data_IF_538637886848
#
_entry.id   IF_538637886848
#
_cell.length_a   1.000
_cell.length_b   1.000
_cell.length_c   1.000
_cell.angle_alpha   90.00
_cell.angle_beta   90.00
_cell.angle_gamma   90.00
#
_symmetry.space_group_name_H-M   'P 1'
#
loop_
_entity.id
_entity.type
_entity.pdbx_description
1 polymer ?
#
# COMPACT_ATOMS: atom_id res chain seq x y z
N UNK A 1 -27.53 -37.70 30.43
CA UNK A 1 -27.23 -38.19 29.45
C UNK A 1 -27.10 -37.93 28.43
N UNK A 2 -26.35 -37.08 27.83
CA UNK A 2 -26.79 -36.49 26.56
C UNK A 2 -25.10 -36.10 26.34
N UNK A 3 -24.09 -36.48 26.18
CA UNK A 3 -22.87 -36.09 25.31
C UNK A 3 -22.93 -35.49 23.90
N UNK A 4 -23.20 -34.16 23.34
CA UNK A 4 -22.73 -33.44 22.49
C UNK A 4 -21.28 -33.63 21.93
N UNK A 5 -21.09 -34.44 20.88
CA UNK A 5 -20.12 -34.74 20.24
C UNK A 5 -19.34 -33.05 19.46
N UNK A 6 -18.65 -32.65 20.25
CA UNK A 6 -17.80 -31.46 19.81
C UNK A 6 -16.79 -31.74 18.55
N UNK A 7 -17.13 -32.21 17.27
CA UNK A 7 -16.45 -32.91 16.24
C UNK A 7 -15.67 -30.95 15.98
N UNK A 8 -13.94 -31.50 16.60
CA UNK A 8 -13.13 -30.67 16.21
C UNK A 8 -12.61 -30.71 14.59
N UNK A 9 -13.46 -29.97 13.57
CA UNK A 9 -13.08 -29.44 12.49
C UNK A 9 -11.44 -29.44 11.87
N UNK A 10 -10.66 -30.31 11.79
CA UNK A 10 -9.59 -30.06 11.95
C UNK A 10 -9.38 -30.22 10.23
N UNK A 11 -10.19 -28.86 9.96
CA UNK A 11 -8.95 -28.98 8.13
C UNK A 11 -8.22 -29.06 7.82
N UNK A 12 -7.42 -29.65 7.28
CA UNK A 12 -6.24 -29.77 6.49
C UNK A 12 -6.06 -28.29 5.97
N UNK A 13 -4.76 -27.87 6.60
CA UNK A 13 -4.57 -26.37 5.94
C UNK A 13 -3.95 -26.24 4.21
N UNK A 14 -4.59 -25.73 3.25
CA UNK A 14 -4.14 -25.94 1.98
C UNK A 14 -2.80 -25.49 1.92
N UNK A 15 -2.61 -25.83 0.74
CA UNK A 15 -0.86 -25.96 0.51
C UNK A 15 -0.55 -24.75 0.15
N UNK A 16 -1.48 -23.80 -0.11
CA UNK A 16 -1.35 -22.15 -0.75
C UNK A 16 -1.17 -21.79 1.01
N UNK A 17 -1.38 -22.20 1.99
CA UNK A 17 -1.42 -21.28 2.83
C UNK A 17 -0.34 -21.86 3.62
N UNK A 18 -0.08 -23.34 3.62
CA UNK A 18 1.28 -23.44 3.99
C UNK A 18 2.39 -22.83 3.46
N UNK A 19 2.51 -22.52 2.20
CA UNK A 19 3.47 -21.94 0.96
C UNK A 19 3.79 -20.38 2.01
N UNK A 20 2.43 -19.77 2.01
CA UNK A 20 2.01 -18.29 2.34
C UNK A 20 3.06 -18.83 3.68
N UNK A 21 2.96 -19.28 4.42
CA UNK A 21 3.09 -19.07 6.12
C UNK A 21 4.44 -19.31 6.18
N UNK A 22 4.82 -21.03 5.25
CA UNK A 22 6.69 -20.62 5.47
C UNK A 22 7.38 -19.14 4.76
N UNK A 23 6.97 -18.99 3.59
CA UNK A 23 7.60 -17.76 3.24
C UNK A 23 7.07 -16.12 3.98
N UNK A 24 6.51 -16.06 4.43
CA UNK A 24 6.11 -14.89 6.01
C UNK A 24 7.21 -15.36 7.09
N UNK A 25 7.08 -16.76 7.67
CA UNK A 25 8.57 -17.35 8.58
C UNK A 25 9.97 -16.96 8.31
N UNK A 26 9.80 -17.40 6.05
CA UNK A 26 11.17 -17.17 6.05
C UNK A 26 11.75 -15.42 6.37
N UNK A 27 10.56 -14.81 5.78
CA UNK A 27 10.63 -13.44 5.99
C UNK A 27 11.14 -12.63 7.06
N UNK A 28 10.30 -13.34 8.39
CA UNK A 28 9.96 -12.58 9.84
C UNK A 28 12.09 -13.29 10.72
N UNK A 29 12.17 -14.58 9.96
CA UNK A 29 13.75 -14.20 10.42
C UNK A 29 14.42 -13.91 9.87
N UNK A 30 14.70 -13.46 9.02
CA UNK A 30 15.63 -12.44 8.44
C UNK A 30 15.07 -11.02 9.21
N UNK A 31 14.06 -10.49 9.27
CA UNK A 31 13.78 -9.43 9.64
C UNK A 31 14.06 -9.39 11.45
N UNK A 32 13.70 -10.33 12.29
CA UNK A 32 13.54 -10.18 13.70
C UNK A 32 14.98 -10.17 14.31
N UNK A 33 16.03 -10.16 13.75
CA UNK A 33 17.47 -9.90 14.39
C UNK A 33 17.57 -7.90 14.25
N UNK A 34 16.91 -7.57 13.47
CA UNK A 34 17.12 -6.03 13.12
C UNK A 34 15.81 -5.61 13.98
N UNK A 35 15.24 -6.01 13.97
CA UNK A 35 13.73 -5.70 15.07
C UNK A 35 14.35 -5.52 16.30
N UNK A 36 14.82 -6.57 17.02
CA UNK A 36 15.19 -7.01 18.13
C UNK A 36 16.75 -5.40 18.05
N UNK A 37 17.05 -5.20 17.19
CA UNK A 37 18.43 -4.49 17.60
C UNK A 37 17.67 -2.65 17.77
N UNK A 38 16.59 -2.41 16.78
CA UNK A 38 15.47 -1.25 16.99
C UNK A 38 14.64 -1.24 18.28
N UNK A 39 14.34 -2.70 18.98
CA UNK A 39 13.94 -2.55 19.91
C UNK A 39 15.25 -2.22 21.25
N UNK A 40 16.40 -2.73 21.22
CA UNK A 40 17.35 -2.37 22.56
C UNK A 40 17.82 -0.91 22.43
N UNK A 41 18.07 -0.38 20.95
CA UNK A 41 18.36 1.30 21.19
C UNK A 41 16.71 1.83 21.34
N UNK A 42 15.96 1.48 21.61
CA UNK A 42 14.99 2.11 22.05
C UNK A 42 13.82 2.78 21.24
N UNK A 43 13.92 2.19 20.44
CA UNK A 43 13.02 2.86 18.62
C UNK A 43 11.39 2.15 19.34
N UNK A 44 10.36 2.89 19.21
CA UNK A 44 9.30 2.74 19.50
C UNK A 44 8.40 2.42 18.52
N UNK A 45 7.19 1.08 18.04
CA UNK A 45 6.53 0.95 16.50
C UNK A 45 6.00 2.51 16.02
N UNK A 46 5.39 3.62 16.88
CA UNK A 46 4.88 4.41 16.25
C UNK A 46 6.29 5.31 15.74
N UNK A 47 7.49 5.30 16.08
CA UNK A 47 8.51 5.97 15.72
C UNK A 47 9.26 5.58 13.79
N UNK A 48 8.62 4.13 14.22
CA UNK A 48 9.14 3.61 12.70
C UNK A 48 7.90 3.91 12.28
N UNK A 49 6.52 3.70 12.21
CA UNK A 49 5.34 4.22 11.61
C UNK A 49 5.99 5.71 10.77
N UNK A 50 6.21 6.33 11.98
CA UNK A 50 6.72 8.14 11.40
C UNK A 50 7.90 8.36 10.43
N UNK A 51 8.77 7.20 10.67
CA UNK A 51 9.89 6.76 9.45
C UNK A 51 9.47 6.80 8.52
N UNK A 52 8.31 5.45 8.00
CA UNK A 52 7.91 4.91 7.15
C UNK A 52 7.46 6.40 6.22
N UNK A 53 6.54 7.26 6.57
CA UNK A 53 5.68 7.79 6.24
C UNK A 53 6.39 9.32 5.88
N UNK A 54 7.99 9.84 6.64
CA UNK A 54 8.98 10.62 6.06
C UNK A 54 9.55 10.17 4.77
N UNK A 55 9.91 8.78 4.88
CA UNK A 55 10.37 8.15 3.64
C UNK A 55 9.33 8.26 2.19
N UNK A 56 7.97 7.97 2.56
CA UNK A 56 7.35 8.23 1.92
C UNK A 56 6.82 9.41 0.75
N UNK A 57 7.10 10.54 2.02
CA UNK A 57 7.30 11.83 1.48
C UNK A 57 8.29 12.54 0.75
N UNK A 58 9.45 11.76 1.58
CA UNK A 58 10.87 11.71 0.39
C UNK A 58 10.80 11.42 -0.68
N UNK A 59 9.60 10.36 -1.30
CA UNK A 59 9.18 9.91 -2.42
C UNK A 59 8.50 10.52 -3.29
N UNK A 60 7.84 11.23 -2.62
CA UNK A 60 6.69 12.36 -2.99
C UNK A 60 7.68 12.87 -3.55
N UNK A 61 8.69 13.92 -3.01
CA UNK A 61 9.16 15.12 -3.37
C UNK A 61 10.07 14.40 -4.23
N UNK A 62 10.18 13.39 -4.59
CA UNK A 62 11.31 12.78 -5.49
C UNK A 62 10.81 13.03 -6.90
N UNK A 63 9.15 12.21 -7.04
CA UNK A 63 8.46 12.23 -8.20
C UNK A 63 8.51 14.22 -8.74
N UNK A 64 7.95 14.59 -7.34
CA UNK A 64 8.06 16.45 -7.81
C UNK A 64 9.01 17.09 -8.69
N UNK A 65 10.39 17.16 -7.89
CA UNK A 65 11.64 16.99 -8.59
C UNK A 65 11.50 16.06 -9.44
N UNK A 66 11.44 15.01 -9.92
CA UNK A 66 11.73 14.60 -11.26
C UNK A 66 10.51 15.18 -12.55
N UNK A 67 9.52 15.96 -11.95
CA UNK A 67 8.88 16.60 -13.19
C UNK A 67 9.37 17.78 -13.49
N UNK A 68 10.17 18.42 -12.31
CA UNK A 68 10.26 19.75 -12.62
C UNK A 68 11.45 19.75 -13.57
N UNK A 69 12.87 19.23 -13.08
CA UNK A 69 13.91 18.82 -13.74
C UNK A 69 13.65 18.32 -15.29
N UNK A 70 12.72 17.58 -15.19
CA UNK A 70 12.74 16.74 -16.77
C UNK A 70 12.03 18.14 -17.55
N UNK A 71 12.25 17.92 -18.96
CA UNK A 71 11.73 18.68 -20.15
C UNK A 71 10.71 17.88 -20.65
N UNK A 72 9.75 18.24 -21.60
CA UNK A 72 8.68 17.50 -22.37
C UNK A 72 9.74 16.54 -23.28
N UNK A 73 10.69 17.24 -23.76
CA UNK A 73 11.73 16.07 -24.69
C UNK A 73 12.85 15.19 -23.75
N UNK A 74 12.82 15.57 -22.40
CA UNK A 74 13.99 14.57 -22.02
C UNK A 74 13.54 14.70 -20.32
N UNK A 75 13.08 13.34 -19.88
CA UNK A 75 12.78 13.29 -18.31
C UNK A 75 13.49 12.79 -17.92
N UNK A 76 13.50 12.93 -16.44
CA UNK A 76 14.16 12.78 -15.45
C UNK A 76 13.77 11.53 -14.76
N UNK A 77 13.99 9.86 -15.98
CA UNK A 77 13.95 8.99 -15.54
C UNK A 77 14.70 7.88 -14.45
N UNK A 78 15.81 8.59 -13.92
CA UNK A 78 16.54 8.11 -12.81
C UNK A 78 15.93 8.33 -11.36
N UNK A 79 15.38 9.66 -11.76
CA UNK A 79 14.40 10.22 -10.50
C UNK A 79 13.36 9.22 -10.12
N UNK A 80 12.52 9.10 -11.50
CA UNK A 80 11.24 8.22 -11.47
C UNK A 80 11.86 6.62 -10.70
N UNK A 81 13.00 6.12 -11.00
CA UNK A 81 13.25 5.05 -10.85
C UNK A 81 13.63 4.90 -9.31
N UNK A 82 14.35 6.24 -8.42
CA UNK A 82 14.83 6.56 -7.39
C UNK A 82 13.19 6.45 -6.41
N UNK A 83 12.01 7.37 -6.47
CA UNK A 83 11.17 7.35 -6.21
C UNK A 83 10.43 6.38 -6.08
N UNK A 84 10.31 5.29 -6.85
CA UNK A 84 9.44 3.80 -6.96
C UNK A 84 10.68 2.76 -5.97
N UNK A 85 11.64 3.46 -6.16
CA UNK A 85 12.46 1.84 -5.02
C UNK A 85 12.09 2.89 -3.25
N UNK A 86 12.16 3.96 -2.78
CA UNK A 86 11.96 4.67 -2.28
C UNK A 86 10.62 4.35 -1.56
N UNK A 87 9.64 3.81 -2.34
CA UNK A 87 8.15 3.99 -2.19
C UNK A 87 8.42 2.01 -1.20
N UNK A 88 8.70 1.20 -2.38
CA UNK A 88 9.18 0.07 -1.91
C UNK A 88 10.30 -0.15 -0.43
N UNK A 89 11.15 0.81 -0.26
CA UNK A 89 11.89 0.59 0.95
C UNK A 89 11.02 1.26 1.99
N UNK A 90 10.34 2.36 2.08
CA UNK A 90 10.24 2.79 3.35
C UNK A 90 8.64 2.17 3.67
N UNK A 91 8.06 1.13 2.78
CA UNK A 91 6.67 0.55 3.10
C UNK A 91 6.65 -0.76 3.84
N UNK A 92 8.15 -1.14 3.50
CA UNK A 92 8.64 -2.15 4.50
C UNK A 92 8.48 -1.88 6.04
N UNK A 93 8.90 -0.37 6.32
CA UNK A 93 8.59 -0.18 7.45
C UNK A 93 7.48 -0.35 8.66
N UNK A 94 6.13 -0.23 7.52
CA UNK A 94 5.14 -0.80 8.09
C UNK A 94 4.83 -2.16 8.30
N UNK A 95 5.66 -3.09 7.64
CA UNK A 95 6.03 -4.85 8.24
C UNK A 95 6.63 -4.33 9.72
N UNK A 96 7.79 -3.66 9.72
CA UNK A 96 8.66 -3.57 11.07
C UNK A 96 7.96 -3.17 12.40
N UNK A 97 7.24 -1.81 11.91
CA UNK A 97 6.61 -0.97 13.08
C UNK A 97 5.44 -2.17 13.98
N UNK A 98 4.39 -3.41 13.50
CA UNK A 98 3.62 -4.25 13.67
C UNK A 98 4.78 -5.26 14.60
N UNK A 99 6.17 -5.85 13.84
CA UNK A 99 6.64 -6.48 14.49
C UNK A 99 7.52 -6.10 16.01
N UNK A 100 7.73 -5.05 15.61
CA UNK A 100 8.30 -4.37 16.67
C UNK A 100 7.45 -4.42 18.01
N UNK A 101 6.36 -3.92 17.69
CA UNK A 101 5.30 -3.74 18.54
C UNK A 101 4.73 -4.94 18.96
N UNK A 102 5.00 -6.18 18.20
CA UNK A 102 4.90 -7.69 18.85
C UNK A 102 6.00 -8.09 19.83
N UNK A 103 7.31 -7.94 19.23
CA UNK A 103 8.33 -8.16 19.90
C UNK A 103 8.81 -7.60 20.79
N UNK A 104 8.48 -6.06 20.93
CA UNK A 104 8.78 -5.21 22.03
C UNK A 104 7.60 -5.30 23.01
N UNK A 105 6.55 -6.21 23.28
CA UNK A 105 5.58 -6.06 23.89
C UNK A 105 5.00 -4.38 23.70
N UNK A 106 4.76 -3.69 22.37
CA UNK A 106 4.20 -2.51 22.68
C UNK A 106 3.15 -1.92 21.72
N UNK A 107 2.66 -3.59 21.58
CA UNK A 107 1.26 -3.15 21.14
C UNK A 107 -0.31 -2.22 21.76
N UNK A 108 -0.58 -1.56 21.24
CA UNK A 108 -1.58 -0.67 22.01
C UNK A 108 -2.56 0.22 20.74
N UNK A 109 -3.73 -0.25 21.08
CA UNK A 109 -5.16 0.77 20.37
C UNK A 109 -4.53 1.82 19.47
N UNK A 110 -4.26 2.56 20.23
CA UNK A 110 -3.94 3.98 19.78
C UNK A 110 -2.79 3.89 18.62
N UNK A 111 -1.60 2.69 18.97
CA UNK A 111 -0.35 2.70 17.92
C UNK A 111 -1.24 2.13 16.28
N UNK A 112 -2.25 1.25 17.11
CA UNK A 112 -2.77 0.43 15.71
C UNK A 112 -3.64 1.63 15.28
N UNK A 113 -4.45 2.83 15.74
CA UNK A 113 -5.06 3.67 15.47
C UNK A 113 -3.84 4.83 14.42
N UNK A 114 -3.05 5.15 15.17
CA UNK A 114 -1.76 5.68 14.63
C UNK A 114 -1.33 5.29 13.14
N UNK A 115 -0.80 3.93 13.21
CA UNK A 115 -0.16 3.09 11.95
C UNK A 115 -1.61 3.59 10.73
N UNK A 116 -2.84 2.83 11.11
CA UNK A 116 -3.47 3.39 10.63
C UNK A 116 -4.11 4.65 9.48
N UNK A 117 -3.80 5.68 10.47
CA UNK A 117 -3.81 7.21 9.96
C UNK A 117 -2.53 7.29 8.99
N UNK A 118 -1.39 7.11 9.44
CA UNK A 118 -0.30 7.37 8.71
C UNK A 118 -0.29 6.73 7.49
N UNK A 119 -0.79 5.86 7.25
CA UNK A 119 -1.19 4.65 6.44
C UNK A 119 -1.78 5.48 4.92
N UNK A 120 -2.29 6.47 5.04
CA UNK A 120 -3.38 7.09 4.28
C UNK A 120 -2.54 8.55 4.17
N UNK A 121 -2.02 9.06 5.15
CA UNK A 121 -0.93 10.18 4.14
C UNK A 121 -0.42 9.83 3.87
N UNK A 122 0.81 8.38 3.78
CA UNK A 122 1.40 7.79 2.88
C UNK A 122 1.06 7.85 1.39
N UNK A 123 0.09 7.31 1.27
CA UNK A 123 -0.54 6.92 -0.31
C UNK A 123 -1.08 8.16 -0.65
N UNK A 124 -1.57 9.56 -0.03
CA UNK A 124 -1.74 10.69 -0.24
C UNK A 124 -0.54 11.69 -0.79
N UNK A 125 0.43 11.30 0.13
CA UNK A 125 1.57 12.14 -0.50
C UNK A 125 2.28 11.35 -1.61
N UNK A 126 2.27 9.90 -1.80
CA UNK A 126 2.79 9.02 -2.63
C UNK A 126 1.91 9.72 -4.12
N UNK A 127 0.78 9.10 -3.71
CA UNK A 127 -0.25 9.45 -5.23
C UNK A 127 -0.21 10.89 -5.52
N UNK A 128 -0.10 11.87 -4.80
CA UNK A 128 0.13 12.90 -4.83
C UNK A 128 1.12 13.61 -5.70
N UNK A 129 2.11 13.27 -5.26
CA UNK A 129 3.55 13.39 -5.61
C UNK A 129 3.76 13.08 -7.21
N UNK A 130 3.03 11.35 -7.53
CA UNK A 130 2.56 11.57 -9.06
C UNK A 130 2.12 12.18 -9.93
N UNK A 131 0.47 12.78 -9.51
CA UNK A 131 -0.26 13.47 -9.89
C UNK A 131 0.40 14.41 -10.40
N UNK A 132 1.51 15.19 -9.47
CA UNK A 132 2.04 16.67 -9.89
C UNK A 132 3.38 15.91 -10.51
N UNK A 133 3.72 15.40 -10.82
CA UNK A 133 4.84 14.98 -11.93
C UNK A 133 4.13 14.81 -13.13
N UNK A 134 2.77 14.25 -13.23
CA UNK A 134 2.28 14.04 -14.42
C UNK A 134 1.66 15.22 -15.03
N UNK A 135 1.23 16.18 -14.22
CA UNK A 135 1.11 17.61 -14.78
C UNK A 135 2.10 18.30 -15.21
N UNK A 136 3.28 18.19 -14.48
CA UNK A 136 4.74 18.75 -14.74
C UNK A 136 5.11 18.24 -16.37
N UNK A 137 4.85 17.16 -16.82
CA UNK A 137 5.36 16.21 -17.35
C UNK A 137 3.74 16.24 -18.93
N UNK A 138 3.11 17.23 -18.77
CA UNK A 138 2.48 17.60 -19.84
C UNK A 138 0.87 16.26 -19.81
N UNK A 139 1.38 15.60 -18.77
CA UNK A 139 0.38 14.31 -19.31
C UNK A 139 -1.01 14.57 -17.93
N UNK A 140 -1.75 15.79 -18.23
CA UNK A 140 -2.84 15.70 -17.28
C UNK A 140 -4.08 15.14 -17.02
N UNK A 141 -4.04 14.24 -18.01
CA UNK A 141 -5.20 12.81 -18.06
C UNK A 141 -4.87 12.06 -17.29
N UNK A 142 -3.59 11.56 -16.93
CA UNK A 142 -2.41 10.66 -16.21
C UNK A 142 -2.86 11.03 -15.14
N UNK A 143 -2.64 12.52 -14.59
CA UNK A 143 -3.09 13.25 -13.35
C UNK A 143 -3.95 12.95 -12.98
N UNK A 144 -5.21 13.22 -13.59
CA UNK A 144 -6.80 12.57 -13.41
C UNK A 144 -7.11 11.49 -13.16
N UNK A 145 -6.46 10.23 -13.91
CA UNK A 145 -6.63 9.08 -13.15
C UNK A 145 -5.60 8.76 -12.31
N UNK A 146 -4.44 9.22 -12.02
CA UNK A 146 -3.84 9.44 -10.23
C UNK A 146 -4.86 9.75 -9.22
N UNK A 147 -5.98 11.14 -9.85
CA UNK A 147 -6.57 11.14 -8.51
C UNK A 147 -7.37 10.57 -8.37
N UNK A 148 -8.02 9.91 -9.13
CA UNK A 148 -9.24 8.51 -9.27
C UNK A 148 -8.43 7.40 -8.62
N UNK A 149 -7.45 7.19 -8.74
CA UNK A 149 -6.65 5.96 -7.93
C UNK A 149 -6.33 6.61 -6.58
N UNK A 150 -6.01 7.45 -6.18
CA UNK A 150 -6.16 8.34 -4.85
C UNK A 150 -7.48 8.27 -3.94
N UNK A 151 -8.67 8.59 -4.62
CA UNK A 151 -9.96 8.92 -4.41
C UNK A 151 -10.27 7.55 -4.19
N UNK A 152 -10.34 6.52 -4.73
CA UNK A 152 -10.40 4.79 -4.41
C UNK A 152 -10.24 4.05 -3.60
N UNK A 153 -8.09 4.39 -3.30
CA UNK A 153 -7.72 3.82 -2.53
C UNK A 153 -7.86 4.51 -0.95
N UNK A 154 -8.11 5.30 -0.81
CA UNK A 154 -8.49 6.71 0.58
C UNK A 154 -10.37 6.11 0.95
N UNK A 155 -11.13 5.68 0.02
CA UNK A 155 -12.63 5.03 0.00
C UNK A 155 -12.57 3.35 0.09
N UNK A 156 -11.48 2.78 -0.21
CA UNK A 156 -11.04 1.42 0.49
C UNK A 156 -11.03 1.25 2.20
N UNK A 157 -9.80 2.28 2.42
CA UNK A 157 -9.47 2.41 3.77
C UNK A 157 -10.94 2.61 4.48
N UNK A 158 -11.19 3.62 3.77
CA UNK A 158 -12.98 4.75 4.62
C UNK A 158 -14.14 3.47 5.27
N UNK A 159 -14.24 3.03 3.88
CA UNK A 159 -15.36 1.90 3.70
C UNK A 159 -15.07 0.56 5.13
N UNK A 160 -14.05 0.38 4.83
CA UNK A 160 -13.83 -0.79 5.83
C UNK A 160 -13.61 -0.17 7.34
N UNK A 161 -13.00 0.98 7.86
CA UNK A 161 -13.07 1.29 9.04
C UNK A 161 -14.71 1.99 9.63
N UNK A 162 -15.11 2.05 8.65
CA UNK A 162 -16.49 2.80 8.60
C UNK A 162 -17.75 1.35 9.04
N UNK A 163 -17.78 0.06 8.71
CA UNK A 163 -17.91 -1.01 8.28
C UNK A 163 -17.50 -1.68 9.85
N UNK A 164 -16.08 -1.44 10.12
CA UNK A 164 -15.58 -2.18 11.54
C UNK A 164 -16.08 -1.60 12.76
N UNK A 165 -16.22 0.31 12.37
CA UNK A 165 -17.17 1.17 13.31
C UNK A 165 -18.65 1.03 13.69
N UNK A 166 -19.55 0.26 13.11
CA UNK A 166 -20.71 -0.65 13.12
C UNK A 166 -20.88 -1.68 13.39
N UNK A 167 -19.63 -2.35 13.68
CA UNK A 167 -19.67 -3.93 14.00
C UNK A 167 -19.88 -4.61 13.29
N UNK A 168 -19.50 -4.28 11.93
CA UNK A 168 -19.46 -5.55 10.97
C UNK A 168 -18.17 -5.93 10.51
N UNK A 169 -17.86 -7.09 9.88
CA UNK A 169 -16.82 -7.31 9.22
C UNK A 169 -16.84 -7.19 7.77
N UNK A 170 -15.26 -6.36 7.55
CA UNK A 170 -15.62 -5.73 6.06
C UNK A 170 -13.91 -6.16 5.61
N UNK A 171 -13.52 -7.25 5.14
CA UNK A 171 -12.04 -7.90 4.71
C UNK A 171 -12.06 -8.60 3.81
N UNK A 172 -13.40 -7.69 2.73
CA UNK A 172 -13.42 -8.22 1.23
C UNK A 172 -12.46 -7.45 0.19
N UNK A 173 -12.12 -7.75 -0.90
CA UNK A 173 -11.62 -7.03 -2.08
C UNK A 173 -10.27 -7.70 -2.71
N UNK A 174 -10.18 -7.60 -3.67
CA UNK A 174 -8.56 -7.73 -4.11
C UNK A 174 -7.69 -6.64 -4.35
N UNK A 175 -7.58 -5.19 -4.39
CA UNK A 175 -6.99 -4.36 -4.19
C UNK A 175 -7.01 -3.19 -2.73
N UNK A 176 -6.26 -4.29 -1.90
CA UNK A 176 -5.79 -4.06 -0.50
C UNK A 176 -4.88 -3.19 -1.03
N UNK A 177 -4.15 -2.38 0.47
CA UNK A 177 -3.13 -1.29 0.59
C UNK A 177 -1.99 -2.15 0.19
N UNK A 178 -1.44 -3.31 0.49
CA UNK A 178 0.25 -3.76 -0.12
C UNK A 178 -0.02 -4.43 -1.54
N UNK A 179 -0.95 -4.31 -2.32
CA UNK A 179 -1.39 -4.45 -3.73
C UNK A 179 -1.09 -3.25 -4.39
N UNK A 180 -1.84 -1.87 -3.91
CA UNK A 180 -1.52 -0.44 -4.23
C UNK A 180 -0.11 -0.43 -4.50
N UNK A 181 0.51 -0.12 -3.13
CA UNK A 181 2.17 -0.15 -3.02
C UNK A 181 2.95 -0.69 -4.25
N UNK A 182 2.74 -2.11 -4.00
CA UNK A 182 3.35 -2.99 -4.98
C UNK A 182 3.12 -2.66 -6.27
N UNK A 183 1.85 -1.90 -6.67
CA UNK A 183 1.73 -1.57 -8.29
C UNK A 183 2.61 -0.41 -8.64
N UNK A 184 2.10 0.74 -7.46
CA UNK A 184 2.95 1.75 -7.83
C UNK A 184 4.38 1.90 -8.11
N UNK A 185 4.80 1.48 -6.73
CA UNK A 185 6.58 1.37 -6.72
C UNK A 185 7.04 0.48 -7.89
N UNK A 186 6.35 -0.73 -8.38
CA UNK A 186 6.96 -1.64 -9.66
C UNK A 186 6.74 -0.97 -10.89
N UNK A 187 5.32 -0.02 -10.91
CA UNK A 187 4.93 1.09 -12.65
C UNK A 187 6.10 1.94 -12.64
N UNK A 188 6.03 2.91 -11.24
CA UNK A 188 7.34 3.14 -10.89
C UNK A 188 8.93 3.24 -11.79
N UNK A 189 9.02 2.28 -11.31
CA UNK A 189 10.78 1.49 -11.18
C UNK A 189 10.40 0.91 -12.93
N UNK A 190 9.68 0.48 -13.26
CA UNK A 190 9.87 -0.07 -15.05
C UNK A 190 9.65 0.92 -15.71
N UNK A 191 8.65 1.99 -15.01
CA UNK A 191 8.61 3.26 -16.50
C UNK A 191 10.37 3.69 -15.98
N UNK A 192 10.76 4.05 -15.17
CA UNK A 192 12.63 4.58 -14.49
C UNK A 192 13.61 4.04 -15.75
N UNK A 193 13.13 2.83 -15.07
CA UNK A 193 14.38 1.39 -15.77
C UNK A 193 13.98 1.99 -18.26
N UNK A 194 12.75 1.43 -17.96
CA UNK A 194 12.58 1.89 -19.49
C UNK A 194 12.83 2.67 -19.91
N UNK A 195 12.62 4.06 -19.70
CA UNK A 195 12.78 5.32 -20.12
C UNK A 195 14.28 5.34 -20.28
N UNK A 196 14.89 5.09 -19.31
CA UNK A 196 16.76 4.97 -19.60
C UNK A 196 17.07 4.42 -20.59
N UNK A 197 16.54 3.35 -21.10
CA UNK A 197 17.11 2.77 -22.08
C UNK A 197 16.09 2.06 -23.33
N UNK A 198 15.44 2.63 -23.75
CA UNK A 198 14.23 2.72 -24.74
C UNK A 198 14.40 3.60 -25.72
N UNK A 199 14.39 4.77 -26.44
CA UNK A 199 14.04 5.53 -27.23
C UNK A 199 12.74 6.37 -26.91
N UNK A 200 12.64 7.31 -26.56
CA UNK A 200 11.08 7.82 -26.46
C UNK A 200 10.36 7.87 -27.90
N UNK A 201 11.23 7.81 -29.18
CA UNK A 201 10.35 8.30 -30.11
C UNK A 201 9.65 6.67 -30.39
N UNK A 202 10.64 5.35 -30.29
CA UNK A 202 9.94 4.48 -30.26
C UNK A 202 8.90 4.44 -29.35
N UNK A 203 9.05 4.46 -27.94
CA UNK A 203 7.80 3.89 -26.63
C UNK A 203 8.34 5.23 -25.46
N UNK A 204 7.04 5.73 -25.71
CA UNK A 204 7.23 6.34 -23.87
C UNK A 204 6.77 5.81 -22.95
N UNK A 205 8.06 5.43 -22.27
CA UNK A 205 7.94 4.39 -20.95
C UNK A 205 6.56 5.84 -20.17
N UNK A 206 6.55 6.81 -19.98
CA UNK A 206 5.19 7.24 -18.99
C UNK A 206 3.89 6.30 -19.48
N UNK A 207 3.92 5.42 -19.86
CA UNK A 207 2.47 4.63 -20.23
C UNK A 207 3.01 3.36 -19.05
N UNK A 208 3.99 2.93 -18.91
CA UNK A 208 3.91 2.03 -17.65
C UNK A 208 3.36 2.48 -16.23
N UNK A 209 3.79 3.83 -16.10
CA UNK A 209 3.15 4.51 -14.88
C UNK A 209 1.85 4.79 -15.04
N UNK A 210 1.41 5.32 -16.21
CA UNK A 210 -0.21 5.81 -16.45
C UNK A 210 -0.73 4.46 -16.07
N UNK A 211 -0.89 3.46 -17.20
CA UNK A 211 -1.23 2.29 -17.28
C UNK A 211 -1.46 1.42 -15.28
N UNK A 212 0.17 1.69 -14.34
CA UNK A 212 0.00 1.10 -13.15
C UNK A 212 -1.27 1.79 -12.35
N UNK A 213 -1.77 3.36 -12.45
CA UNK A 213 -2.67 4.37 -11.79
C UNK A 213 -3.71 3.88 -12.58
N UNK A 214 -3.79 3.48 -13.56
CA UNK A 214 -5.26 2.83 -14.24
C UNK A 214 -5.69 2.09 -13.90
N UNK A 215 -5.07 1.03 -13.77
CA UNK A 215 -5.30 -0.35 -12.73
C UNK A 215 -5.57 0.16 -11.23
N UNK A 216 -5.43 0.82 -10.51
CA UNK A 216 -4.99 0.81 -9.08
C UNK A 216 -7.06 1.95 -8.83
N UNK A 217 -6.76 3.29 -10.10
CA UNK A 217 -8.38 3.58 -10.18
C UNK A 217 -9.61 2.80 -10.50
N UNK A 218 -9.18 1.49 -11.60
CA UNK A 218 -9.92 0.78 -11.46
C UNK A 218 -10.31 -0.29 -10.60
N UNK A 219 -9.34 -0.86 -9.93
CA UNK A 219 -9.99 -2.34 -9.05
C UNK A 219 -9.96 -1.21 -7.70
N UNK A 220 -9.42 0.11 -7.20
CA UNK A 220 -9.73 0.04 -6.05
C UNK A 220 -11.00 1.00 -5.60
N UNK A 221 -11.55 1.24 -6.54
CA UNK A 221 -13.16 1.81 -6.80
C UNK A 221 -13.77 0.80 -6.84
N UNK A 222 -13.88 -0.36 -7.57
CA UNK A 222 -14.43 -1.56 -7.58
C UNK A 222 -14.24 -2.22 -5.69
N UNK A 223 -13.45 -1.80 -5.29
CA UNK A 223 -12.96 -2.60 -4.45
C UNK A 223 -13.92 -2.05 -3.04
N UNK A 224 -14.23 -0.45 -3.42
CA UNK A 224 -14.67 0.26 -2.23
C UNK A 224 -16.36 0.03 -2.51
N UNK A 225 -16.56 0.04 -4.17
CA UNK A 225 -18.42 -0.24 -3.99
C UNK A 225 -18.80 -1.67 -3.24
N UNK A 226 -17.59 -2.86 -4.08
CA UNK A 226 -17.93 -4.12 -3.53
C UNK A 226 -18.01 -4.11 -1.55
N UNK A 227 -17.18 -3.50 -1.32
CA UNK A 227 -17.07 -3.25 0.33
C UNK A 227 -18.83 -2.15 0.76
N UNK A 228 -18.68 -1.99 0.16
CA UNK A 228 -20.08 -0.82 0.56
C UNK A 228 -21.88 -1.93 0.41
N UNK A 229 -21.51 -2.66 -1.02
CA UNK A 229 -22.60 -3.90 -1.02
C UNK A 229 -22.50 -4.65 -0.49
N UNK A 230 -21.47 -5.12 0.38
CA UNK A 230 -21.35 -6.18 1.50
C UNK A 230 -21.64 -5.55 2.80
N UNK A 231 -21.13 -4.51 3.33
CA UNK A 231 -22.03 -4.31 4.71
C UNK A 231 -23.76 -3.70 4.59
N UNK A 232 -24.05 -3.46 3.30
CA UNK A 232 -25.44 -3.52 3.72
C UNK A 232 -25.98 -4.56 3.18
N UNK A 233 -25.12 -6.10 2.48
CA UNK A 233 -26.07 -6.92 2.87
C UNK A 233 -26.23 -7.58 4.18
N UNK A 234 -24.92 -7.58 5.04
CA UNK A 234 -25.12 -7.58 6.62
C UNK A 234 -25.95 -6.90 7.37
N UNK A 235 -26.16 -5.34 7.09
CA UNK A 235 -26.73 -4.91 8.28
C UNK A 235 -28.77 -5.44 7.46
N UNK A 236 -28.85 -5.86 6.47
CA UNK A 236 -30.21 -6.11 5.87
C UNK A 236 -30.23 -8.05 6.52
N UNK A 237 -29.43 -8.42 7.29
CA UNK A 237 -29.72 -9.69 7.79
C UNK A 237 -29.74 -9.46 9.35
N UNK A 238 -29.29 -8.63 9.84
CA UNK A 238 -29.08 -7.74 11.20
C UNK A 238 -30.18 -7.43 11.92
N UNK A 239 -30.99 -6.54 10.64
CA UNK A 239 -32.26 -5.99 11.05
C UNK A 239 -33.48 -7.03 10.58
N UNK A 240 -33.61 -7.82 10.87
CA UNK A 240 -34.36 -9.46 10.78
C UNK A 240 -34.17 -10.40 11.58
#
# INVERSE_FOLDING_TARGET
>A
MAQSNMAMDTATPSTFKKMRDALQQGIYCVINPFVRLLIRIGITPNMVTTIGLLGNIAAAAVFVWAGYTGSPSELNYPLVTLAGTLIILFSLFDMLDGQVARLGNMASTFGAMYDSVLDRYCELFTLGGIAFYFIQTGHVGAALITFIALVGSIMVSYVRARAEGLGLECKIGFMQRPERVVVTALGAIATGIVGQNVDAAEFDAQWILIAAMGVIALFANITAFARVGHAKRQLDHTSR
#
